data_IF_909252661515
#
_entry.id   IF_909252661515
#
_cell.length_a   1.000
_cell.length_b   1.000
_cell.length_c   1.000
_cell.angle_alpha   90.00
_cell.angle_beta   90.00
_cell.angle_gamma   90.00
#
_symmetry.space_group_name_H-M   'P 1'
#
loop_
_entity.id
_entity.type
_entity.pdbx_description
1 polymer ?
#
# COMPACT_ATOMS: atom_id res chain seq x y z
N UNK A 1 15.68 -43.40 16.73
CA UNK A 1 14.76 -42.64 17.56
C UNK A 1 14.85 -41.75 18.81
N UNK A 2 14.96 -40.32 18.34
CA UNK A 2 15.56 -39.51 18.93
C UNK A 2 14.16 -38.41 19.20
N UNK A 3 13.86 -39.06 20.75
CA UNK A 3 12.24 -38.29 21.32
C UNK A 3 12.75 -36.58 21.30
N UNK A 4 11.67 -36.12 19.92
CA UNK A 4 11.61 -34.70 19.87
C UNK A 4 10.94 -33.88 20.78
N UNK A 5 11.66 -33.16 21.32
CA UNK A 5 11.21 -32.48 22.83
C UNK A 5 10.18 -31.34 22.62
N UNK A 6 8.64 -32.16 23.03
CA UNK A 6 7.58 -31.54 22.98
C UNK A 6 7.75 -29.98 23.79
N UNK A 7 8.66 -29.82 24.33
CA UNK A 7 8.65 -28.41 25.32
C UNK A 7 9.18 -27.46 24.54
N UNK A 8 10.39 -27.89 23.65
CA UNK A 8 10.59 -26.85 22.49
C UNK A 8 9.76 -26.61 22.00
N UNK A 9 9.07 -27.19 21.24
CA UNK A 9 8.13 -26.49 20.58
C UNK A 9 6.61 -25.63 20.93
N UNK A 10 6.70 -25.74 22.21
CA UNK A 10 5.48 -24.99 22.73
C UNK A 10 5.90 -23.86 23.57
N UNK A 11 6.99 -23.68 23.69
CA UNK A 11 8.10 -22.16 24.04
C UNK A 11 8.16 -21.54 22.89
N UNK A 12 7.99 -22.01 21.69
CA UNK A 12 8.63 -21.69 20.13
C UNK A 12 7.54 -21.14 19.77
N UNK A 13 6.51 -21.35 19.70
CA UNK A 13 5.35 -21.06 18.90
C UNK A 13 4.59 -19.55 19.52
N UNK A 14 4.83 -19.03 20.89
CA UNK A 14 4.22 -17.95 21.26
C UNK A 14 5.18 -16.92 20.59
N UNK A 15 6.47 -17.64 20.81
CA UNK A 15 7.27 -16.23 20.11
C UNK A 15 7.48 -16.28 19.02
N UNK A 16 7.24 -17.05 18.02
CA UNK A 16 7.04 -17.10 16.85
C UNK A 16 6.14 -15.97 16.30
N UNK A 17 4.73 -16.67 16.62
CA UNK A 17 3.13 -15.28 16.99
C UNK A 17 3.42 -14.33 17.46
N UNK A 18 3.91 -13.35 18.45
CA UNK A 18 4.81 -12.38 18.67
C UNK A 18 5.34 -11.35 17.88
N UNK A 19 6.70 -12.47 17.05
CA UNK A 19 7.67 -11.62 15.94
C UNK A 19 6.53 -11.59 14.84
N UNK A 20 5.62 -12.28 14.64
CA UNK A 20 4.99 -11.87 13.27
C UNK A 20 3.81 -10.46 13.96
N UNK A 21 3.20 -10.84 14.74
CA UNK A 21 2.58 -9.62 15.01
C UNK A 21 3.09 -8.09 15.18
N UNK A 22 4.54 -8.10 15.24
CA UNK A 22 5.34 -7.14 15.85
C UNK A 22 5.85 -6.73 14.35
N UNK A 23 6.41 -7.82 13.49
CA UNK A 23 7.02 -7.07 12.03
C UNK A 23 6.26 -6.53 11.04
N UNK A 24 4.68 -7.31 11.63
CA UNK A 24 3.26 -6.78 10.89
C UNK A 24 2.83 -5.48 11.18
N UNK A 25 2.64 -4.99 12.38
CA UNK A 25 2.96 -3.91 12.71
C UNK A 25 3.56 -2.37 12.35
N UNK A 26 4.89 -3.07 12.32
CA UNK A 26 6.60 -2.56 11.52
C UNK A 26 6.14 -2.38 10.57
N UNK A 27 5.52 -3.16 9.18
CA UNK A 27 5.15 -2.87 7.87
C UNK A 27 4.06 -2.01 7.97
N UNK A 28 2.97 -2.36 8.71
CA UNK A 28 2.34 -1.18 8.70
C UNK A 28 2.34 0.39 8.69
N UNK A 29 3.56 0.71 9.82
CA UNK A 29 3.80 1.81 10.29
C UNK A 29 4.46 2.66 9.35
N UNK A 30 5.42 1.66 8.42
CA UNK A 30 6.53 2.45 7.38
C UNK A 30 5.50 1.95 6.35
N UNK A 31 4.26 2.10 6.11
CA UNK A 31 3.13 1.86 5.23
C UNK A 31 2.43 3.41 5.22
N UNK A 32 1.95 4.12 6.43
CA UNK A 32 2.28 5.06 6.78
C UNK A 32 3.07 6.05 6.82
N UNK A 33 4.57 5.58 7.60
CA UNK A 33 5.76 6.79 6.80
C UNK A 33 5.98 6.86 5.05
N UNK A 34 5.55 5.93 4.46
CA UNK A 34 5.64 6.10 2.95
C UNK A 34 4.52 6.63 2.07
N UNK A 35 3.28 6.90 2.84
CA UNK A 35 1.86 7.71 2.38
C UNK A 35 1.88 9.23 3.36
N UNK A 36 2.75 9.14 4.35
CA UNK A 36 3.84 10.97 4.99
C UNK A 36 4.35 11.02 4.04
N UNK A 37 5.48 10.35 3.31
CA UNK A 37 6.37 10.92 2.23
C UNK A 37 5.83 11.51 0.87
N UNK A 38 5.05 10.85 0.41
CA UNK A 38 4.45 10.99 -0.79
C UNK A 38 3.19 12.52 -0.43
N UNK A 39 3.09 12.83 1.00
CA UNK A 39 2.01 14.19 0.90
C UNK A 39 2.56 14.84 1.87
N UNK A 40 3.75 14.97 1.85
CA UNK A 40 4.52 16.03 2.90
C UNK A 40 4.57 16.90 2.28
N UNK A 41 4.72 17.57 0.91
CA UNK A 41 4.11 19.11 0.57
C UNK A 41 2.96 19.73 1.05
N UNK A 42 2.13 18.84 1.41
CA UNK A 42 0.62 19.36 1.34
C UNK A 42 0.47 19.36 3.24
N UNK A 43 1.48 19.57 3.85
CA UNK A 43 0.99 19.75 5.41
C UNK A 43 -0.04 19.03 5.72
N UNK A 44 -0.62 17.61 5.52
CA UNK A 44 -1.68 16.70 6.12
C UNK A 44 -1.26 16.52 7.53
N UNK A 45 -1.82 16.37 8.68
CA UNK A 45 -1.75 15.89 10.06
C UNK A 45 -1.49 14.22 9.50
N UNK A 46 -0.50 13.81 10.87
CA UNK A 46 -0.47 12.75 10.34
C UNK A 46 -1.53 11.97 10.81
N UNK A 47 -2.18 12.09 11.53
CA UNK A 47 -3.86 11.76 12.05
C UNK A 47 -4.67 11.56 11.03
N UNK A 48 -4.78 12.82 10.06
CA UNK A 48 -5.33 12.43 9.27
C UNK A 48 -5.07 11.49 7.71
N UNK A 49 -3.78 11.29 7.83
CA UNK A 49 -3.25 10.45 6.91
C UNK A 49 -3.40 8.82 7.67
N UNK A 50 -2.85 8.97 9.19
CA UNK A 50 -3.17 7.53 9.37
C UNK A 50 -4.89 6.98 9.27
N UNK A 51 -5.84 7.71 9.89
CA UNK A 51 -7.59 7.51 9.81
C UNK A 51 -7.52 6.77 8.01
N UNK A 52 -7.38 7.84 7.46
CA UNK A 52 -7.56 7.85 5.78
C UNK A 52 -6.89 6.05 5.17
N UNK A 53 -5.83 6.01 5.96
CA UNK A 53 -4.78 4.37 5.92
C UNK A 53 -5.72 3.45 6.33
N UNK A 54 -6.34 3.31 7.88
CA UNK A 54 -6.74 2.35 8.23
C UNK A 54 -7.41 2.31 7.87
N UNK A 55 -8.83 3.09 7.40
CA UNK A 55 -10.05 2.88 6.58
C UNK A 55 -9.73 2.01 5.75
N UNK A 56 -8.91 2.69 4.46
CA UNK A 56 -8.53 2.03 3.23
C UNK A 56 -7.93 0.63 3.44
N UNK A 57 -6.83 0.24 4.41
CA UNK A 57 -6.54 -0.60 4.62
C UNK A 57 -8.01 -1.46 4.85
N UNK A 58 -8.33 -1.78 5.82
CA UNK A 58 -9.78 -2.50 5.93
C UNK A 58 -10.55 -2.79 4.90
N UNK A 59 -11.19 -2.18 3.95
CA UNK A 59 -11.86 -2.04 3.03
C UNK A 59 -10.98 -2.97 2.18
N UNK A 60 -9.74 -2.73 1.71
CA UNK A 60 -9.21 -3.22 1.03
C UNK A 60 -8.67 -4.99 1.43
N UNK A 61 -9.22 -5.38 3.09
CA UNK A 61 -8.50 -7.01 3.31
C UNK A 61 -10.84 -7.60 3.05
N UNK A 62 -11.39 -6.47 3.39
CA UNK A 62 -12.70 -7.16 3.23
C UNK A 62 -13.59 -7.40 2.14
N UNK A 63 -12.96 -6.75 1.08
CA UNK A 63 -13.57 -6.36 -0.57
C UNK A 63 -12.81 -6.79 -1.55
N UNK A 64 -12.90 -8.57 -2.02
CA UNK A 64 -12.42 -9.02 -3.15
C UNK A 64 -12.43 -8.18 -4.59
N UNK A 65 -11.33 -8.63 -5.02
CA UNK A 65 -11.63 -8.41 -6.54
C UNK A 65 -10.96 -6.61 -7.12
N UNK A 66 -9.93 -6.15 -6.26
CA UNK A 66 -9.20 -4.55 -6.29
C UNK A 66 -9.98 -3.67 -6.19
N UNK A 67 -11.22 -4.13 -5.88
CA UNK A 67 -12.36 -2.47 -5.41
C UNK A 67 -11.51 -1.50 -4.55
N UNK A 68 -11.04 -2.59 -3.76
CA UNK A 68 -10.16 -1.60 -2.18
C UNK A 68 -9.25 -0.62 -2.94
N UNK A 69 -8.79 -0.78 -4.01
CA UNK A 69 -7.87 0.37 -4.39
C UNK A 69 -8.55 1.03 -4.85
N UNK A 70 -9.87 0.89 -5.79
CA UNK A 70 -10.67 2.53 -6.29
C UNK A 70 -11.00 2.96 -5.38
N UNK A 71 -11.94 2.46 -3.86
CA UNK A 71 -11.81 3.04 -2.88
C UNK A 71 -10.98 4.28 -2.36
N UNK A 72 -9.46 3.63 -2.22
CA UNK A 72 -8.28 4.69 -1.76
C UNK A 72 -7.81 5.92 -2.62
N UNK A 73 -8.02 4.87 -3.85
CA UNK A 73 -8.37 6.71 -4.83
C UNK A 73 -9.08 7.70 -4.74
N UNK A 74 -10.23 7.11 -4.30
CA UNK A 74 -11.38 7.98 -3.54
C UNK A 74 -11.15 8.61 -2.63
N UNK A 75 -10.84 7.88 -1.37
CA UNK A 75 -10.44 8.78 -0.54
C UNK A 75 -9.31 9.51 -0.39
N UNK A 76 -8.38 9.50 -1.08
CA UNK A 76 -7.25 10.42 -1.67
C UNK A 76 -7.22 11.48 -2.10
N UNK A 77 -8.32 11.41 -2.80
CA UNK A 77 -9.08 12.01 -4.17
C UNK A 77 -9.69 13.59 -3.42
N UNK A 78 -10.70 12.83 -2.16
CA UNK A 78 -11.05 13.77 -1.33
C UNK A 78 -10.11 14.18 -0.68
N UNK A 79 -9.56 13.52 0.81
CA UNK A 79 -8.18 14.18 0.95
C UNK A 79 -7.72 15.25 0.17
N UNK A 80 -7.25 15.18 -1.03
CA UNK A 80 -6.67 16.02 -1.38
C UNK A 80 -7.65 17.18 -2.21
N UNK A 81 -8.79 17.01 -2.13
CA UNK A 81 -9.73 17.80 -2.79
C UNK A 81 -9.23 17.93 -4.46
N UNK A 82 -8.84 16.58 -5.16
CA UNK A 82 -8.38 16.39 -6.42
C UNK A 82 -8.19 14.92 -6.59
N UNK A 83 -9.19 14.42 -7.84
CA UNK A 83 -8.89 13.09 -8.12
C UNK A 83 -7.23 12.80 -8.70
N UNK A 84 -6.88 13.90 -9.68
CA UNK A 84 -5.65 13.48 -10.27
C UNK A 84 -4.57 13.40 -8.81
N UNK A 85 -4.15 14.22 -7.83
CA UNK A 85 -3.88 13.24 -6.83
C UNK A 85 -3.88 12.55 -6.06
N UNK A 86 -5.22 12.18 -5.94
CA UNK A 86 -5.41 10.87 -5.39
C UNK A 86 -4.77 9.38 -6.32
N UNK A 87 -5.56 9.96 -7.52
CA UNK A 87 -5.10 8.87 -8.62
C UNK A 87 -3.60 8.23 -8.71
N UNK A 88 -2.84 9.68 -9.22
CA UNK A 88 -1.36 9.62 -9.35
C UNK A 88 -0.77 8.88 -7.99
N UNK A 89 -0.88 9.15 -6.80
CA UNK A 89 -0.13 8.61 -5.60
C UNK A 89 -0.55 7.16 -5.33
N UNK A 90 -1.61 6.51 -5.36
CA UNK A 90 -1.67 5.44 -5.67
C UNK A 90 -0.96 4.67 -6.62
N UNK A 91 -1.06 5.12 -7.87
CA UNK A 91 -0.11 4.81 -8.94
C UNK A 91 1.31 4.71 -8.83
N UNK A 92 1.80 5.20 -8.10
CA UNK A 92 3.04 5.84 -7.91
C UNK A 92 3.67 4.84 -6.87
N UNK A 93 2.70 4.46 -5.36
CA UNK A 93 3.00 3.62 -4.56
C UNK A 93 2.39 1.83 -5.56
N UNK A 94 1.81 2.09 -6.11
CA UNK A 94 1.50 0.41 -6.93
C UNK A 94 2.51 0.14 -7.63
N UNK A 95 3.82 1.02 -8.44
CA UNK A 95 4.74 1.25 -9.62
C UNK A 95 5.73 0.77 -8.28
N UNK A 96 6.22 0.73 -7.43
CA UNK A 96 7.27 0.54 -6.24
C UNK A 96 6.57 -0.50 -6.28
N UNK A 97 5.39 -1.43 -5.33
CA UNK A 97 5.31 -2.22 -5.04
C UNK A 97 5.32 -3.06 -5.86
N UNK A 98 5.19 -3.20 -7.48
CA UNK A 98 4.79 -4.12 -8.09
C UNK A 98 6.35 -4.54 -9.11
N UNK A 99 7.23 -2.78 -8.59
CA UNK A 99 8.52 -3.35 -9.27
C UNK A 99 9.54 -4.27 -8.22
N UNK A 100 9.30 -4.06 -7.08
CA UNK A 100 9.93 -4.90 -6.32
C UNK A 100 9.11 -6.31 -5.88
N UNK A 101 8.36 -6.43 -6.21
CA UNK A 101 7.39 -7.57 -6.79
C UNK A 101 7.95 -8.53 -7.49
N UNK A 102 8.46 -7.93 -8.86
CA UNK A 102 9.14 -8.41 -10.01
C UNK A 102 10.36 -9.07 -9.86
N UNK A 103 11.23 -8.13 -8.99
CA UNK A 103 12.56 -8.19 -8.72
C UNK A 103 12.73 -9.51 -7.65
N UNK A 104 12.03 -9.47 -6.67
CA UNK A 104 11.74 -10.88 -5.78
C UNK A 104 11.35 -12.23 -6.13
N UNK A 105 10.06 -12.20 -7.15
CA UNK A 105 9.57 -13.07 -7.85
C UNK A 105 10.79 -13.61 -8.83
N UNK A 106 12.14 -13.12 -9.73
CA UNK A 106 12.83 -13.03 -10.73
C UNK A 106 13.80 -13.89 -9.32
N UNK A 107 14.32 -13.06 -8.48
CA UNK A 107 15.50 -14.00 -7.62
C UNK A 107 15.07 -15.13 -6.72
N UNK A 108 13.68 -15.12 -6.69
CA UNK A 108 12.63 -16.27 -5.83
C UNK A 108 12.74 -17.56 -6.96
N UNK A 109 12.49 -17.11 -8.08
CA UNK A 109 11.96 -18.49 -9.45
C UNK A 109 13.85 -18.91 -9.97
N UNK A 110 14.95 -17.97 -9.77
CA UNK A 110 16.36 -18.31 -9.67
C UNK A 110 16.60 -19.11 -9.10
N UNK A 111 16.23 -18.62 -7.61
CA UNK A 111 16.89 -19.84 -6.46
C UNK A 111 15.91 -21.19 -6.64
N UNK A 112 14.65 -21.27 -6.22
CA UNK A 112 13.88 -22.42 -6.13
C UNK A 112 14.30 -23.56 -7.69
N UNK A 113 14.41 -22.72 -8.76
CA UNK A 113 14.67 -23.55 -10.27
C UNK A 113 12.67 -23.52 -10.57
N UNK A 114 12.00 -23.00 -9.93
CA UNK A 114 10.69 -23.22 -10.05
C UNK A 114 10.12 -21.58 -10.74
N UNK A 115 10.03 -21.94 -11.82
CA UNK A 115 9.19 -20.21 -12.45
C UNK A 115 8.06 -20.07 -13.07
N UNK A 116 7.01 -19.35 -12.39
CA UNK A 116 5.93 -19.13 -13.12
C UNK A 116 5.36 -17.56 -13.35
N UNK A 117 5.79 -18.32 -14.92
CA UNK A 117 5.70 -17.52 -16.11
C UNK A 117 4.60 -16.15 -16.04
N UNK A 118 3.22 -16.89 -16.04
CA UNK A 118 1.92 -15.67 -15.98
C UNK A 118 2.18 -14.41 -14.85
N UNK A 119 2.68 -14.98 -13.51
CA UNK A 119 3.18 -13.87 -12.29
C UNK A 119 4.20 -12.84 -13.21
N UNK A 120 5.33 -13.46 -13.39
CA UNK A 120 6.55 -12.12 -13.84
C UNK A 120 5.78 -11.57 -15.43
N UNK A 121 4.95 -12.36 -15.97
CA UNK A 121 4.53 -11.56 -17.55
C UNK A 121 3.65 -10.53 -17.25
N UNK A 122 2.58 -10.76 -15.73
CA UNK A 122 1.96 -9.77 -15.62
C UNK A 122 2.63 -8.36 -14.94
N UNK A 123 3.24 -8.93 -13.70
CA UNK A 123 4.20 -7.83 -13.04
C UNK A 123 4.85 -7.03 -14.26
N UNK A 124 6.13 -7.66 -14.93
CA UNK A 124 6.82 -7.43 -15.73
C UNK A 124 5.83 -6.48 -17.36
N UNK A 125 4.78 -6.74 -17.34
CA UNK A 125 3.91 -6.17 -18.28
C UNK A 125 3.83 -4.44 -17.84
N UNK A 126 2.90 -4.72 -15.95
CA UNK A 126 2.21 -3.18 -15.97
C UNK A 126 3.46 -2.18 -15.38
N UNK A 127 4.81 -3.20 -14.94
CA UNK A 127 6.31 -2.11 -15.13
C UNK A 127 6.38 -1.56 -16.31
N UNK A 128 6.71 -2.34 -17.41
CA UNK A 128 7.08 -1.75 -18.65
C UNK A 128 5.90 -1.05 -19.31
N UNK A 129 5.01 -1.23 -19.30
CA UNK A 129 3.61 0.25 -19.41
C UNK A 129 3.71 1.55 -18.71
N UNK A 130 4.08 0.97 -17.81
CA UNK A 130 4.08 2.33 -16.91
C UNK A 130 5.24 3.49 -17.10
N UNK A 131 6.42 2.23 -17.27
CA UNK A 131 7.56 3.16 -17.80
C UNK A 131 7.76 3.38 -19.02
N UNK A 132 7.39 3.02 -20.09
CA UNK A 132 7.32 3.52 -21.60
C UNK A 132 5.94 4.18 -21.45
N UNK A 133 4.57 4.61 -20.48
CA UNK A 133 3.89 5.45 -20.76
C UNK A 133 4.92 7.11 -19.92
N UNK A 134 5.77 6.66 -18.81
CA UNK A 134 6.41 7.79 -18.36
C UNK A 134 7.11 8.72 -19.25
N UNK A 135 7.99 7.67 -20.07
CA UNK A 135 9.35 8.12 -20.87
C UNK A 135 8.91 8.65 -21.76
N UNK A 136 7.91 7.70 -22.82
CA UNK A 136 7.36 8.38 -23.83
C UNK A 136 6.12 9.68 -24.09
N UNK A 137 5.77 10.16 -23.02
CA UNK A 137 4.80 11.31 -22.88
C UNK A 137 5.62 12.48 -23.00
N UNK A 138 6.68 12.70 -22.63
CA UNK A 138 7.11 13.79 -23.12
C UNK A 138 7.40 14.65 -24.66
N UNK A 139 7.58 13.27 -25.10
CA UNK A 139 7.87 13.52 -26.78
C UNK A 139 6.50 13.25 -27.19
N UNK A 140 5.22 12.51 -27.27
CA UNK A 140 4.06 12.31 -27.06
C UNK A 140 3.44 14.04 -27.36
N UNK A 141 3.31 14.55 -26.10
CA UNK A 141 2.42 15.65 -25.72
C UNK A 141 3.39 16.54 -26.50
N UNK A 142 4.65 16.76 -27.14
CA UNK A 142 5.45 17.85 -27.83
C UNK A 142 4.55 17.75 -29.35
N UNK A 143 4.88 16.32 -29.99
CA UNK A 143 4.02 16.25 -30.86
C UNK A 143 2.73 16.52 -31.54
N UNK A 144 2.29 16.63 -30.17
CA UNK A 144 0.28 16.52 -30.57
C UNK A 144 0.45 17.81 -30.23
N UNK A 145 1.41 18.92 -29.25
CA UNK A 145 1.07 20.28 -29.06
C UNK A 145 0.95 20.40 -30.60
N UNK A 146 2.24 19.97 -31.09
CA UNK A 146 2.83 21.24 -32.58
C UNK A 146 1.52 20.76 -34.05
N UNK A 147 1.28 19.39 -34.01
CA UNK A 147 0.60 18.92 -34.90
C UNK A 147 -0.88 19.86 -34.63
N UNK A 148 -1.55 19.52 -33.29
CA UNK A 148 -2.70 20.94 -33.65
C UNK A 148 -2.88 22.16 -34.10
N UNK A 149 -1.51 22.72 -33.45
CA UNK A 149 -1.82 24.16 -33.26
C UNK A 149 -1.23 24.25 -34.65
N UNK A 150 -0.93 23.76 -35.71
CA UNK A 150 -0.49 23.91 -37.08
C UNK A 150 -1.35 23.11 -37.97
N UNK A 151 -2.26 22.62 -37.55
CA UNK A 151 -3.12 21.89 -38.96
C UNK A 151 -4.34 21.85 -38.60
N UNK A 152 -4.92 21.75 -37.22
CA UNK A 152 -5.98 21.64 -36.66
C UNK A 152 -6.95 22.78 -36.21
N UNK A 153 -8.01 23.35 -36.73
CA UNK A 153 -8.95 24.23 -36.66
C UNK A 153 -10.17 23.14 -35.68
N UNK A 154 -10.54 22.05 -36.14
CA UNK A 154 -11.18 21.03 -35.49
C UNK A 154 -11.43 21.15 -34.65
N UNK A 155 -12.70 20.41 -34.11
CA UNK A 155 -13.36 19.99 -32.98
C UNK A 155 -12.89 19.29 -32.27
N UNK A 156 -12.43 18.02 -32.99
CA UNK A 156 -11.50 17.14 -32.85
C UNK A 156 -10.10 17.36 -32.12
N UNK A 157 -9.62 18.35 -32.85
CA UNK A 157 -7.52 18.79 -32.37
C UNK A 157 -8.54 19.52 -31.12
N UNK A 158 -9.21 20.38 -30.83
CA UNK A 158 -9.44 20.80 -29.57
C UNK A 158 -9.42 19.77 -28.21
N UNK A 159 -10.31 18.70 -28.58
CA UNK A 159 -10.45 17.88 -27.43
C UNK A 159 -9.70 17.15 -27.47
N UNK A 160 -8.55 16.16 -28.82
CA UNK A 160 -7.26 16.04 -28.09
C UNK A 160 -5.92 16.68 -27.39
N UNK A 161 -6.00 17.85 -27.35
CA UNK A 161 -5.40 19.25 -26.94
C UNK A 161 -5.82 18.91 -25.65
N UNK A 162 -7.54 19.34 -24.70
CA UNK A 162 -7.40 19.09 -23.72
C UNK A 162 -7.34 17.94 -22.90
N UNK A 163 -7.24 16.82 -23.59
CA UNK A 163 -7.26 15.44 -23.00
C UNK A 163 -6.02 15.63 -22.85
N UNK A 164 -4.27 15.81 -23.75
CA UNK A 164 -3.21 16.31 -23.86
C UNK A 164 -2.68 16.65 -22.50
N UNK A 165 -3.42 18.00 -22.19
CA UNK A 165 -3.11 18.97 -21.18
C UNK A 165 -3.88 18.14 -19.54
N UNK A 166 -4.71 17.72 -20.09
CA UNK A 166 -5.22 17.25 -18.84
C UNK A 166 -4.23 15.83 -18.71
N UNK A 167 -3.75 15.11 -18.86
CA UNK A 167 -2.89 14.08 -19.26
C UNK A 167 -1.27 14.49 -19.01
N UNK A 168 -0.68 15.50 -18.83
CA UNK A 168 0.58 16.94 -18.84
C UNK A 168 0.30 17.53 -16.92
N UNK A 169 -1.18 17.33 -16.65
CA UNK A 169 -1.67 17.26 -15.21
C UNK A 169 -0.88 16.31 -13.99
N UNK A 170 -1.25 15.40 -14.81
CA UNK A 170 -0.96 13.85 -14.16
C UNK A 170 0.52 13.27 -14.26
N UNK A 171 1.13 13.77 -15.77
CA UNK A 171 2.23 13.59 -15.71
C UNK A 171 3.32 14.37 -14.70
N UNK A 172 2.86 15.89 -14.92
CA UNK A 172 3.47 16.80 -14.01
C UNK A 172 3.88 16.66 -12.75
N UNK A 173 2.76 15.89 -12.16
CA UNK A 173 2.22 15.80 -10.42
C UNK A 173 2.89 14.59 -10.56
N UNK A 174 3.37 13.51 -10.95
CA UNK A 174 4.03 11.84 -10.85
C UNK A 174 5.57 12.15 -10.86
N UNK A 175 6.16 13.08 -12.03
CA UNK A 175 7.26 13.68 -11.96
C UNK A 175 7.98 14.69 -10.76
N UNK A 176 7.24 15.27 -10.13
CA UNK A 176 7.45 16.21 -9.18
C UNK A 176 7.37 15.26 -7.73
N UNK A 177 6.61 14.21 -7.51
CA UNK A 177 6.26 12.91 -6.45
C UNK A 177 7.32 12.28 -6.40
N UNK A 178 8.01 11.83 -7.74
CA UNK A 178 9.45 10.68 -8.27
C UNK A 178 11.02 11.81 -7.63
N UNK A 179 10.39 13.08 -8.46
CA UNK A 179 11.99 13.77 -7.86
C UNK A 179 12.15 14.05 -6.94
N UNK A 180 13.89 13.45 -6.61
CA UNK A 180 13.84 14.05 -5.30
C UNK A 180 13.27 12.87 -4.26
N UNK A 181 12.66 12.22 -3.86
CA UNK A 181 12.20 11.28 -3.27
C UNK A 181 12.10 9.54 -3.97
N UNK A 182 12.57 9.32 -5.21
CA UNK A 182 12.73 7.78 -5.82
C UNK A 182 13.41 7.02 -4.45
N UNK A 183 15.01 7.46 -3.87
CA UNK A 183 15.15 5.95 -2.89
C UNK A 183 14.49 6.00 -1.74
N UNK A 184 14.29 7.13 -1.32
CA UNK A 184 13.21 6.91 0.24
C UNK A 184 11.94 5.94 -0.04
N UNK A 185 11.65 6.21 -1.16
CA UNK A 185 9.87 5.33 -1.26
C UNK A 185 10.64 4.16 -1.52
N UNK A 186 11.30 3.91 -2.34
CA UNK A 186 11.91 2.37 -3.28
C UNK A 186 12.67 1.72 -1.52
N UNK A 187 13.46 2.40 -0.89
CA UNK A 187 13.87 1.98 0.00
C UNK A 187 12.86 1.77 1.30
N UNK A 188 12.29 2.38 1.66
CA UNK A 188 10.32 2.17 2.21
C UNK A 188 9.38 0.80 2.11
N UNK A 189 9.54 0.56 0.70
CA UNK A 189 9.00 -0.10 -0.24
C UNK A 189 9.83 -1.45 -0.06
N UNK A 190 10.92 -1.45 -0.29
CA UNK A 190 11.86 -2.39 0.59
C UNK A 190 11.71 -3.44 1.28
N UNK A 191 11.60 -2.17 2.46
CA UNK A 191 12.01 -2.44 4.20
C UNK A 191 10.01 -3.03 4.56
N UNK A 192 9.54 -2.80 3.76
CA UNK A 192 7.89 -2.93 4.03
C UNK A 192 7.61 -4.42 3.55
N UNK A 193 8.52 -4.67 2.13
CA UNK A 193 8.32 -6.29 1.68
C UNK A 193 9.26 -6.98 2.38
N UNK A 194 10.10 -6.28 2.91
CA UNK A 194 11.22 -7.22 3.75
C UNK A 194 10.77 -8.12 5.44
N UNK A 195 9.82 -6.74 5.94
CA UNK A 195 8.75 -7.46 7.25
C UNK A 195 7.79 -8.17 6.65
N UNK A 196 7.30 -8.13 5.42
CA UNK A 196 6.39 -8.85 5.04
C UNK A 196 6.78 -10.23 5.09
N UNK A 197 7.97 -10.67 4.36
CA UNK A 197 8.49 -11.90 3.92
C UNK A 197 9.02 -13.16 5.37
N UNK A 198 9.23 -11.18 6.40
CA UNK A 198 9.22 -12.34 7.31
C UNK A 198 8.03 -12.45 8.19
N UNK A 199 6.85 -12.10 8.39
CA UNK A 199 5.57 -11.97 8.85
C UNK A 199 5.25 -13.74 8.11
N UNK A 200 5.56 -13.77 7.00
CA UNK A 200 5.30 -14.77 5.90
C UNK A 200 6.21 -16.35 6.91
N UNK A 201 7.40 -15.76 6.78
CA UNK A 201 8.25 -16.85 7.71
C UNK A 201 8.12 -17.62 8.83
N UNK A 202 8.11 -16.59 9.48
CA UNK A 202 7.08 -17.24 10.89
C UNK A 202 6.20 -17.54 10.92
N UNK A 203 4.80 -17.20 10.31
CA UNK A 203 3.28 -17.62 10.08
C UNK A 203 3.52 -18.94 9.66
N UNK A 204 4.56 -19.24 8.49
CA UNK A 204 4.35 -20.77 7.77
C UNK A 204 5.10 -21.70 8.90
N UNK A 205 6.45 -21.56 10.04
CA UNK A 205 6.81 -21.93 10.93
C UNK A 205 5.71 -22.04 12.28
N UNK A 206 4.58 -21.50 12.38
CA UNK A 206 3.76 -21.95 13.32
C UNK A 206 2.58 -23.05 12.53
N UNK A 207 2.90 -22.68 11.08
CA UNK A 207 1.49 -23.71 10.53
C UNK A 207 2.17 -25.29 10.16
N UNK A 208 3.54 -25.49 9.51
CA UNK A 208 4.15 -26.48 9.07
C UNK A 208 4.48 -27.25 9.45
N UNK A 209 5.51 -26.46 10.57
CA UNK A 209 6.73 -26.69 10.96
C UNK A 209 8.29 -26.83 10.54
N UNK A 210 8.04 -26.93 8.73
CA UNK A 210 9.13 -26.67 7.77
C UNK A 210 8.62 -25.23 6.69
N UNK A 211 9.48 -24.65 6.85
CA UNK A 211 9.69 -23.52 5.45
C UNK A 211 10.13 -23.94 4.29
N UNK A 212 9.05 -23.45 3.15
CA UNK A 212 9.35 -24.22 1.82
C UNK A 212 9.01 -22.66 1.14
N UNK A 213 10.21 -22.33 0.18
CA UNK A 213 10.14 -21.28 -0.39
C UNK A 213 8.92 -21.61 -1.71
N UNK A 214 9.02 -22.82 -2.12
CA UNK A 214 7.67 -22.56 -3.24
C UNK A 214 6.65 -22.24 -2.62
N UNK A 215 6.46 -22.51 -1.16
CA UNK A 215 5.08 -21.95 -0.75
C UNK A 215 5.21 -20.76 -0.68
N UNK A 216 6.29 -19.86 -0.99
CA UNK A 216 5.73 -18.30 -0.72
C UNK A 216 5.37 -17.90 -2.08
N UNK A 217 6.24 -18.69 -3.09
CA UNK A 217 6.01 -18.45 -4.51
C UNK A 217 4.15 -18.64 -5.15
N UNK A 218 3.48 -20.06 -4.55
CA UNK A 218 2.55 -20.61 -4.40
C UNK A 218 1.53 -19.26 -4.13
N UNK A 219 1.99 -18.56 -2.44
CA UNK A 219 0.69 -18.06 -2.10
C UNK A 219 0.80 -16.61 -2.86
N UNK A 220 2.10 -16.19 -3.43
CA UNK A 220 2.08 -14.86 -4.44
C UNK A 220 1.48 -15.44 -5.58
N UNK A 221 1.32 -16.74 -6.00
CA UNK A 221 0.65 -16.84 -7.38
C UNK A 221 -0.68 -17.24 -7.09
N UNK A 222 -0.77 -17.52 -6.31
CA UNK A 222 -2.69 -17.59 -5.54
C UNK A 222 -2.91 -16.38 -5.58
N UNK A 223 -2.76 -15.33 -4.84
CA UNK A 223 -3.52 -14.21 -4.67
C UNK A 223 -3.95 -13.28 -6.14
N UNK A 224 -3.03 -14.00 -7.44
CA UNK A 224 -3.12 -13.46 -8.53
C UNK A 224 -3.80 -14.60 -9.73
N UNK A 225 -3.88 -15.52 -9.48
CA UNK A 225 -4.93 -16.72 -9.58
C UNK A 225 -6.15 -17.15 -9.03
N UNK A 226 -6.88 -16.30 -9.16
CA UNK A 226 -8.56 -16.72 -8.57
C UNK A 226 -9.55 -17.61 -9.32
N UNK A 227 -8.92 -18.40 -9.40
CA UNK A 227 -9.22 -19.52 -9.98
C UNK A 227 -8.97 -21.32 -10.83
N UNK A 228 -8.31 -22.12 -9.56
CA UNK A 228 -8.57 -23.33 -9.81
C UNK A 228 -7.53 -23.55 -8.63
N UNK A 229 -8.38 -23.88 -7.42
CA UNK A 229 -7.90 -24.39 -6.32
C UNK A 229 -8.16 -25.87 -5.96
N UNK A 230 -7.61 -27.16 -6.39
CA UNK A 230 -7.51 -28.00 -6.16
C UNK A 230 -6.44 -28.24 -4.93
N UNK A 231 -6.94 -28.98 -3.47
CA UNK A 231 -6.05 -29.69 -2.97
C UNK A 231 -5.63 -28.77 -1.71
N UNK A 232 -5.80 -27.24 -1.37
CA UNK A 232 -4.53 -26.26 -0.36
C UNK A 232 -5.05 -25.25 0.08
N UNK A 233 -6.73 -25.50 0.02
CA UNK A 233 -7.05 -23.90 0.37
C UNK A 233 -7.09 -23.38 1.51
N UNK A 234 -6.94 -24.55 2.53
CA UNK A 234 -6.98 -24.24 4.31
C UNK A 234 -6.46 -23.59 4.28
N UNK A 235 -4.63 -23.13 4.09
CA UNK A 235 -3.66 -22.03 4.22
C UNK A 235 -3.75 -20.63 3.97
N UNK A 236 -4.19 -20.70 2.82
CA UNK A 236 -4.88 -19.45 2.33
C UNK A 236 -6.08 -18.42 3.03
N UNK A 237 -6.74 -19.10 3.36
CA UNK A 237 -8.06 -18.63 4.55
C UNK A 237 -7.43 -18.54 5.10
N UNK A 238 -6.60 -19.23 5.89
CA UNK A 238 -5.94 -18.96 7.40
C UNK A 238 -4.82 -18.00 7.14
N UNK A 239 -3.99 -17.87 6.33
CA UNK A 239 -3.38 -16.50 6.26
C UNK A 239 -4.48 -15.23 6.19
N UNK A 240 -5.11 -14.95 4.92
CA UNK A 240 -6.20 -14.09 4.95
C UNK A 240 -6.89 -14.01 6.38
N UNK A 241 -7.52 -14.68 6.87
CA UNK A 241 -7.85 -14.83 8.19
C UNK A 241 -7.16 -13.95 9.17
N UNK A 242 -5.82 -14.12 9.70
CA UNK A 242 -4.66 -13.81 10.29
C UNK A 242 -4.88 -12.36 9.75
N UNK A 243 -4.76 -11.94 9.07
CA UNK A 243 -4.61 -10.71 8.43
C UNK A 243 -5.63 -9.51 8.84
N UNK A 244 -6.92 -10.63 8.38
CA UNK A 244 -8.34 -9.72 8.89
C UNK A 244 -8.28 -9.41 10.34
N UNK A 245 -8.02 -10.78 11.22
CA UNK A 245 -8.03 -10.67 12.70
C UNK A 245 -7.01 -9.08 13.02
N UNK A 246 -5.62 -9.46 12.35
CA UNK A 246 -5.24 -8.50 12.95
C UNK A 246 -4.84 -7.18 12.60
N UNK A 247 -4.84 -6.59 11.21
CA UNK A 247 -5.47 -5.34 10.30
C UNK A 247 -7.08 -4.67 11.25
N UNK A 248 -7.99 -5.97 11.80
CA UNK A 248 -8.71 -5.98 13.15
C UNK A 248 -8.69 -4.94 14.07
N UNK A 249 -7.61 -6.05 14.81
CA UNK A 249 -6.88 -5.58 15.91
C UNK A 249 -6.69 -3.75 15.95
N UNK A 250 -5.76 -3.64 15.07
CA UNK A 250 -4.68 -2.41 14.52
C UNK A 250 -6.19 -1.02 14.23
N UNK A 251 -7.12 -0.99 13.71
CA UNK A 251 -7.71 -0.21 13.39
C UNK A 251 -8.97 0.02 15.01
N UNK A 252 -9.16 -1.33 15.80
CA UNK A 252 -9.48 -1.16 16.38
C UNK A 252 -9.30 -0.38 17.59
N UNK A 253 -7.84 -0.64 17.58
CA UNK A 253 -6.80 0.22 18.77
C UNK A 253 -6.61 1.74 18.30
N UNK A 254 -6.43 1.80 16.67
CA UNK A 254 -6.30 3.33 16.10
C UNK A 254 -7.97 3.94 16.26
N UNK A 255 -8.60 3.46 15.87
CA UNK A 255 -9.78 4.08 16.34
C UNK A 255 -10.16 4.34 18.25
N UNK A 256 -9.62 3.58 18.96
CA UNK A 256 -9.60 3.88 20.49
C UNK A 256 -8.69 5.58 20.80
N UNK A 257 -7.61 5.35 19.92
CA UNK A 257 -6.26 5.99 19.86
C UNK A 257 -7.03 7.85 19.73
N UNK A 258 -7.68 7.33 18.35
CA UNK A 258 -7.92 8.24 17.71
C UNK A 258 -9.73 9.35 18.83
N UNK A 259 -10.43 8.49 19.25
CA UNK A 259 -11.61 8.66 20.25
C UNK A 259 -10.88 9.19 21.53
N UNK A 260 -9.92 8.28 21.70
CA UNK A 260 -8.75 9.46 22.74
C UNK A 260 -8.65 10.00 22.74
N UNK A 261 -7.57 10.73 21.69
CA UNK A 261 -7.33 11.89 21.68
C UNK A 261 -7.82 13.64 21.27
N UNK A 262 -9.47 13.17 20.38
CA UNK A 262 -10.16 13.70 20.31
C UNK A 262 -10.98 14.32 21.43
N UNK A 263 -10.80 13.06 22.30
CA UNK A 263 -12.11 13.59 23.75
C UNK A 263 -11.02 14.40 24.45
N UNK A 264 -10.05 13.99 25.00
CA UNK A 264 -9.24 14.99 25.69
C UNK A 264 -8.80 15.98 25.03
N UNK A 265 -8.89 16.23 23.55
CA UNK A 265 -8.78 17.63 22.78
C UNK A 265 -10.09 18.53 23.21
N UNK A 266 -11.22 17.99 23.49
CA UNK A 266 -12.27 18.73 23.81
C UNK A 266 -12.81 19.08 25.19
N UNK A 267 -11.87 17.83 26.00
CA UNK A 267 -12.03 18.70 27.24
C UNK A 267 -11.10 19.54 27.92
N UNK A 268 -10.09 19.38 26.82
CA UNK A 268 -9.39 20.73 27.17
C UNK A 268 -9.71 22.21 26.18
N UNK A 269 -10.51 22.09 25.63
CA UNK A 269 -11.15 23.42 24.86
C UNK A 269 -12.49 23.73 25.71
N UNK A 270 -13.22 22.88 26.41
CA UNK A 270 -14.13 22.94 27.36
C UNK A 270 -13.57 23.53 28.78
N UNK A 271 -12.78 22.86 29.58
CA UNK A 271 -12.00 23.28 30.37
C UNK A 271 -11.27 24.95 30.45
N UNK A 272 -10.69 25.38 29.06
CA UNK A 272 -10.27 26.60 28.96
C UNK A 272 -11.17 27.65 29.04
N UNK A 273 -12.18 27.02 28.13
CA UNK A 273 -13.53 28.06 28.23
C UNK A 273 -13.98 28.05 29.66
N UNK A 274 -14.33 27.55 30.38
CA UNK A 274 -14.91 27.69 31.69
C UNK A 274 -13.52 28.11 32.43
N UNK A 275 -12.35 28.44 32.60
CA UNK A 275 -11.33 29.22 33.51
C UNK A 275 -11.83 30.80 32.97
N UNK A 276 -11.78 30.76 31.58
CA UNK A 276 -12.01 32.57 30.36
C UNK A 276 -13.97 32.92 31.19
N UNK A 277 -14.53 32.16 31.34
CA UNK A 277 -15.71 32.56 32.02
C UNK A 277 -15.81 32.70 33.59
N UNK A 278 -14.77 32.04 34.70
CA UNK A 278 -14.63 32.59 35.76
C UNK A 278 -14.06 33.15 36.05
N UNK A 279 -12.74 33.65 34.91
CA UNK A 279 -12.13 34.86 34.97
C UNK A 279 -12.89 36.69 34.73
N UNK A 280 -14.06 36.05 33.89
CA UNK A 280 -15.20 37.58 33.55
C UNK A 280 -15.84 37.76 34.52
N UNK A 281 -16.28 36.42 35.27
CA UNK A 281 -16.85 36.68 36.79
C UNK A 281 -16.50 37.35 37.82
N UNK A 282 -15.08 37.40 37.54
CA UNK A 282 -14.51 37.66 38.85
C UNK A 282 -13.59 39.58 38.58
N UNK A 283 -14.20 40.12 37.97
CA UNK A 283 -13.94 41.59 37.48
C UNK A 283 -15.32 42.20 37.91
#
# INVERSE_FOLDING_TARGET
>A
MIAFDDSRLKLSFPFYVVAAVLLYIASHLLRITRLYIIFIERKFSFLQLLKIYTITAWVNMVIPFKIGEMFRVSEFSKLCKSFKMGFVSVWVERFFDTLLLLIFAVVLSAYTGTTHYALLIILFLFVAVTLFAFFSFPFSYRYSKQLTLSHSQSSKGLLLLEFMESLKLYYTFAKKLVRGRFPILFGLTLLIWLLEGGVFYYVTCTLTSEYNLDELMRVLNGVWASSKIHGDSGMLYKIVGFGVLTIGGISALINQIIFHFVNKRENLLQSNNNYHIQYQFRK
#
